data_IF_244584971263
#
_entry.id   IF_244584971263
#
_cell.length_a   1.000
_cell.length_b   1.000
_cell.length_c   1.000
_cell.angle_alpha   90.00
_cell.angle_beta   90.00
_cell.angle_gamma   90.00
#
_symmetry.space_group_name_H-M   'P 1'
#
loop_
_entity.id
_entity.type
_entity.pdbx_description
1 polymer ?
#
# COMPACT_ATOMS: atom_id res chain seq x y z
N UNK A 1 -3.68 16.27 -11.99
CA UNK A 1 -3.45 14.94 -11.53
C UNK A 1 -2.34 14.63 -11.28
N UNK A 2 -1.71 14.44 -9.38
CA UNK A 2 -0.73 13.68 -9.20
C UNK A 2 -0.11 12.27 -9.90
N UNK A 3 -1.46 11.24 -10.40
CA UNK A 3 -1.20 10.27 -10.82
C UNK A 3 -0.04 10.26 -11.85
N UNK A 4 -0.84 10.92 -13.08
CA UNK A 4 -0.11 11.14 -14.24
C UNK A 4 1.19 11.54 -14.26
N UNK A 5 1.60 13.03 -13.58
CA UNK A 5 2.57 13.16 -13.33
C UNK A 5 3.64 12.15 -13.12
N UNK A 6 3.56 11.07 -12.12
CA UNK A 6 4.52 10.00 -11.18
C UNK A 6 4.74 9.15 -12.59
N UNK A 7 3.52 8.98 -13.08
CA UNK A 7 3.49 7.69 -13.99
C UNK A 7 4.72 8.19 -15.45
N UNK A 8 4.53 9.43 -15.67
CA UNK A 8 5.12 9.76 -16.70
C UNK A 8 6.26 9.98 -16.18
N UNK A 9 6.69 10.56 -15.36
CA UNK A 9 7.95 10.41 -14.53
C UNK A 9 8.99 9.22 -14.30
N UNK A 10 8.28 8.15 -13.92
CA UNK A 10 8.61 7.02 -13.68
C UNK A 10 8.10 6.12 -14.67
N UNK A 11 8.63 5.70 -15.91
CA UNK A 11 7.79 5.34 -16.74
C UNK A 11 7.93 3.72 -17.00
N UNK A 12 9.27 3.35 -16.41
CA UNK A 12 9.67 2.30 -15.75
C UNK A 12 9.47 2.11 -14.18
N UNK A 13 9.20 0.67 -13.73
CA UNK A 13 8.81 0.58 -12.15
C UNK A 13 10.34 0.33 -11.44
N UNK A 14 10.30 1.51 -10.60
CA UNK A 14 11.12 2.14 -9.61
C UNK A 14 11.79 0.85 -8.96
N UNK A 15 10.88 0.04 -8.45
CA UNK A 15 11.41 -1.15 -7.78
C UNK A 15 12.24 -1.97 -8.59
N UNK A 16 11.40 -2.87 -9.45
CA UNK A 16 12.36 -3.91 -10.30
C UNK A 16 13.10 -2.85 -11.56
N UNK A 17 13.11 -2.24 -12.07
CA UNK A 17 13.76 -1.04 -13.20
C UNK A 17 13.63 -2.34 -14.62
N UNK A 18 12.61 -3.08 -14.32
CA UNK A 18 12.00 -4.41 -15.98
C UNK A 18 10.78 -3.61 -16.21
N UNK A 19 9.85 -3.74 -15.78
CA UNK A 19 8.34 -3.65 -16.00
C UNK A 19 7.86 -1.90 -16.19
N UNK A 20 6.87 -1.69 -17.28
CA UNK A 20 6.32 -0.80 -16.89
C UNK A 20 5.51 0.05 -15.76
N UNK A 21 5.54 0.81 -15.14
CA UNK A 21 4.33 1.33 -14.15
C UNK A 21 3.39 1.08 -14.74
N UNK A 22 2.48 0.83 -13.45
CA UNK A 22 0.71 1.05 -13.86
C UNK A 22 0.22 1.48 -13.11
N UNK A 23 1.47 1.82 -11.73
CA UNK A 23 0.45 1.98 -10.08
C UNK A 23 1.29 3.12 -9.73
N UNK A 24 1.04 3.88 -9.06
CA UNK A 24 1.59 4.93 -8.28
C UNK A 24 1.61 4.61 -6.22
N UNK A 25 2.89 4.55 -5.89
CA UNK A 25 3.03 3.90 -4.45
C UNK A 25 3.97 4.60 -3.90
N UNK A 26 3.58 5.03 -2.34
CA UNK A 26 4.49 5.58 -1.75
C UNK A 26 5.95 4.92 -1.47
N UNK A 27 7.01 5.81 -1.79
CA UNK A 27 8.64 5.41 -1.40
C UNK A 27 8.45 4.88 -0.08
N UNK A 28 7.92 5.63 0.99
CA UNK A 28 8.00 5.27 2.01
C UNK A 28 6.35 4.58 2.48
N UNK A 29 6.41 3.37 3.40
CA UNK A 29 5.11 2.94 3.65
C UNK A 29 4.82 3.83 4.75
N UNK A 30 3.40 3.73 5.30
CA UNK A 30 2.30 4.50 6.27
C UNK A 30 2.91 5.86 6.50
N UNK A 31 3.09 6.82 5.12
CA UNK A 31 3.06 8.20 5.51
C UNK A 31 1.89 8.76 4.27
N UNK A 32 1.25 9.32 5.34
CA UNK A 32 0.47 10.45 4.31
C UNK A 32 0.97 11.59 3.19
N UNK A 33 2.15 11.54 2.85
CA UNK A 33 3.18 12.31 2.45
C UNK A 33 2.90 12.40 0.86
N UNK A 34 2.05 12.96 0.33
CA UNK A 34 1.09 12.80 -1.19
C UNK A 34 2.13 14.32 -1.99
N UNK A 35 3.53 14.39 -1.69
CA UNK A 35 4.33 15.03 -2.37
C UNK A 35 5.02 14.30 -3.34
N UNK A 36 5.16 14.91 -4.78
CA UNK A 36 5.47 14.23 -6.22
C UNK A 36 7.08 13.31 -5.91
N UNK A 37 7.78 13.57 -4.67
CA UNK A 37 9.10 13.51 -4.22
C UNK A 37 9.11 12.14 -3.15
N UNK A 38 7.66 11.76 -2.56
CA UNK A 38 7.26 10.74 -1.89
C UNK A 38 6.33 9.69 -2.47
N UNK A 39 6.17 9.69 -3.88
CA UNK A 39 5.41 8.68 -4.76
C UNK A 39 6.23 8.67 -6.18
N UNK A 40 6.16 7.05 -6.15
CA UNK A 40 6.96 6.57 -7.13
C UNK A 40 5.71 5.31 -8.29
N UNK A 41 6.57 5.65 -9.45
CA UNK A 41 5.46 4.58 -10.36
C UNK A 41 6.61 3.64 -10.23
N UNK A 42 5.64 1.94 -10.39
CA UNK A 42 5.54 0.67 -9.82
C UNK A 42 5.04 0.30 -10.38
N UNK A 43 5.24 -1.30 -10.93
CA UNK A 43 4.17 -2.17 -12.26
C UNK A 43 3.67 -3.23 -10.73
N UNK A 44 2.40 -3.68 -11.20
CA UNK A 44 1.43 -4.37 -10.69
C UNK A 44 2.44 -5.79 -9.41
N UNK A 45 2.95 -6.18 -9.92
CA UNK A 45 3.51 -7.64 -8.94
C UNK A 45 4.18 -6.88 -7.75
N UNK A 46 5.50 -5.53 -8.20
CA UNK A 46 6.42 -5.24 -6.87
C UNK A 46 5.35 -4.39 -6.24
N UNK A 47 4.01 -3.73 -6.81
CA UNK A 47 3.26 -3.35 -5.47
C UNK A 47 2.44 -4.56 -5.11
N UNK A 48 2.17 -5.45 -5.46
CA UNK A 48 1.20 -6.41 -4.53
C UNK A 48 2.41 -6.92 -3.57
N UNK A 49 3.22 -7.05 -3.84
CA UNK A 49 4.80 -7.67 -2.90
C UNK A 49 4.88 -6.11 -1.42
N UNK A 50 4.90 -5.68 -2.33
CA UNK A 50 5.25 -4.15 -1.55
C UNK A 50 4.21 -4.18 -0.12
N UNK A 51 2.34 -3.96 -0.78
CA UNK A 51 1.67 -3.84 0.22
C UNK A 51 1.41 -5.29 1.35
N UNK A 52 1.85 -5.89 0.46
CA UNK A 52 2.09 -7.37 1.25
C UNK A 52 2.83 -7.43 2.35
N UNK A 53 3.70 -6.62 2.45
CA UNK A 53 4.89 -7.01 3.33
C UNK A 53 4.79 -5.43 4.07
N UNK A 54 4.12 -4.40 3.94
CA UNK A 54 3.63 -3.26 4.93
C UNK A 54 2.51 -3.92 5.63
N UNK A 55 1.28 -4.73 5.12
CA UNK A 55 0.47 -5.26 6.03
C UNK A 55 0.77 -6.26 7.07
N UNK A 56 1.68 -7.12 6.83
CA UNK A 56 2.16 -8.33 7.65
C UNK A 56 3.28 -7.16 8.86
N UNK A 57 4.32 -5.95 7.92
CA UNK A 57 4.73 -5.11 9.10
C UNK A 57 3.48 -4.42 10.34
N UNK A 58 2.51 -3.78 9.48
CA UNK A 58 1.17 -3.37 10.05
C UNK A 58 0.76 -4.39 11.41
N UNK A 59 0.48 -5.57 10.93
CA UNK A 59 0.06 -6.39 11.74
C UNK A 59 0.86 -6.68 12.97
N UNK A 60 2.40 -6.68 13.00
CA UNK A 60 3.30 -7.25 13.53
C UNK A 60 3.65 -6.00 14.60
N UNK A 61 3.43 -4.88 13.94
CA UNK A 61 3.38 -3.70 15.30
C UNK A 61 1.81 -3.29 16.16
N UNK A 62 1.03 -4.26 15.78
CA UNK A 62 0.02 -4.15 17.05
C UNK A 62 -0.12 -5.67 17.26
N UNK A 63 0.08 -5.78 18.60
CA UNK A 63 -0.37 -6.56 19.50
C UNK A 63 -1.43 -6.97 19.54
N UNK A 64 -2.44 -7.96 19.86
CA UNK A 64 -3.24 -8.46 18.73
C UNK A 64 -4.15 -7.42 19.54
N UNK A 65 -4.71 -6.68 19.38
CA UNK A 65 -6.18 -6.08 19.13
C UNK A 65 -7.39 -7.48 19.28
N UNK A 66 -7.47 -8.29 19.73
CA UNK A 66 -8.90 -8.97 20.09
C UNK A 66 -9.48 -8.06 19.82
N UNK A 67 -10.37 -8.38 18.83
CA UNK A 67 -11.95 -7.94 18.43
C UNK A 67 -12.95 -8.62 19.80
N UNK A 68 -13.09 -7.60 20.67
CA UNK A 68 -14.15 -7.95 21.14
C UNK A 68 -15.07 -8.69 20.84
N UNK A 69 -15.24 -9.97 21.58
CA UNK A 69 -16.59 -10.34 21.16
C UNK A 69 -18.09 -9.82 21.42
N UNK A 70 -17.91 -9.41 20.07
CA UNK A 70 -18.94 -8.31 20.72
C UNK A 70 -20.04 -9.53 20.75
N UNK A 71 -21.03 -9.11 21.65
CA UNK A 71 -22.44 -10.42 21.58
C UNK A 71 -22.98 -10.24 20.41
N UNK A 72 -23.43 -10.94 19.27
CA UNK A 72 -24.08 -11.25 18.26
C UNK A 72 -25.35 -10.73 18.46
N UNK A 73 -26.38 -10.02 18.09
CA UNK A 73 -27.76 -9.81 18.27
C UNK A 73 -28.83 -10.60 17.97
N UNK A 74 -28.22 -12.23 18.04
CA UNK A 74 -29.17 -12.94 16.97
C UNK A 74 -29.15 -14.21 18.22
N UNK A 75 -29.70 -13.95 19.71
CA UNK A 75 -30.12 -14.97 20.38
C UNK A 75 -31.40 -14.20 21.36
N UNK A 76 -32.38 -13.63 20.17
CA UNK A 76 -33.45 -13.71 21.36
C UNK A 76 -34.42 -13.97 20.38
N UNK A 77 -35.37 -15.10 20.66
CA UNK A 77 -35.77 -16.02 19.05
C UNK A 77 -36.31 -17.56 19.84
#
# INVERSE_FOLDING_TARGET
MIRARVLARDPVCRICGIRRSTQVDHVQAMTDDHRDRALQGVCGPCHAQKSAAEGAAGRARRPGRRRPDDPHPGRLG
#
